data_IF_324335773018
#
_entry.id   IF_324335773018
#
_cell.length_a   1.000
_cell.length_b   1.000
_cell.length_c   1.000
_cell.angle_alpha   90.00
_cell.angle_beta   90.00
_cell.angle_gamma   90.00
#
_symmetry.space_group_name_H-M   'P 1'
#
loop_
_entity.id
_entity.type
_entity.pdbx_description
1 polymer ?
#
# COMPACT_ATOMS: atom_id res chain seq x y z
N UNK A 1 -8.57 20.00 13.87
CA UNK A 1 -8.91 19.53 15.26
C UNK A 1 -8.33 18.31 15.10
N UNK A 2 -7.53 17.47 16.06
CA UNK A 2 -7.18 16.06 16.44
C UNK A 2 -8.99 15.38 16.80
N UNK A 3 -9.10 14.62 16.48
CA UNK A 3 -10.44 13.74 16.90
C UNK A 3 -10.36 12.37 17.65
N UNK A 4 -8.96 11.99 17.30
CA UNK A 4 -8.41 10.68 18.08
C UNK A 4 -6.72 10.96 17.95
N UNK A 5 -6.14 10.51 19.38
CA UNK A 5 -4.77 10.49 19.39
C UNK A 5 -3.96 9.86 18.69
N UNK A 6 -4.59 8.54 18.09
CA UNK A 6 -3.79 7.25 18.16
C UNK A 6 -5.16 5.97 17.75
N UNK A 7 -5.09 6.16 16.15
CA UNK A 7 -5.74 5.19 15.61
C UNK A 7 -5.61 3.42 15.96
N UNK A 8 -3.89 3.71 16.15
CA UNK A 8 -3.53 1.98 16.00
C UNK A 8 -3.47 1.55 17.74
N UNK A 9 -4.19 2.62 18.47
CA UNK A 9 -3.85 1.92 19.82
C UNK A 9 -2.83 1.84 20.42
N UNK A 10 -1.42 2.33 20.17
CA UNK A 10 -0.60 1.60 20.23
C UNK A 10 0.15 0.20 19.51
N UNK A 11 -0.64 -0.02 18.75
CA UNK A 11 0.14 -1.35 18.19
C UNK A 11 1.18 -0.70 16.96
N UNK A 12 0.88 -0.04 16.62
CA UNK A 12 2.25 1.17 15.71
C UNK A 12 3.23 1.64 16.68
N UNK A 13 4.63 1.76 16.05
CA UNK A 13 5.51 2.28 16.90
C UNK A 13 5.50 3.48 16.73
N UNK A 14 4.71 4.50 16.00
CA UNK A 14 4.46 5.81 15.97
C UNK A 14 2.98 5.97 15.76
N UNK A 15 2.67 7.34 16.94
CA UNK A 15 0.96 7.39 16.82
C UNK A 15 0.49 7.65 15.70
N UNK A 16 -0.77 7.49 15.00
CA UNK A 16 -0.90 7.93 14.06
C UNK A 16 -2.45 8.49 14.34
N UNK A 17 -2.33 9.87 14.58
CA UNK A 17 -3.68 11.34 15.13
C UNK A 17 -4.69 10.58 13.55
N UNK A 18 -5.62 10.98 14.57
CA UNK A 18 -6.92 11.03 13.33
C UNK A 18 -7.47 12.88 13.52
N UNK A 19 -7.72 13.70 12.21
CA UNK A 19 -7.77 15.23 12.51
C UNK A 19 -8.56 15.36 11.20
N UNK A 20 -9.59 16.02 11.98
CA UNK A 20 -10.87 17.16 11.61
C UNK A 20 -10.59 18.42 11.34
N UNK A 21 -10.58 18.57 9.81
CA UNK A 21 -10.74 20.91 9.71
C UNK A 21 -11.53 20.66 9.13
N UNK A 22 -12.48 19.93 8.37
CA UNK A 22 -13.64 20.42 7.23
C UNK A 22 -14.36 20.22 7.79
N UNK A 23 -14.92 19.68 8.76
CA UNK A 23 -16.34 19.69 8.97
C UNK A 23 -16.21 19.19 10.81
N UNK A 24 -17.50 19.31 11.01
CA UNK A 24 -18.48 18.67 12.23
C UNK A 24 -18.37 17.18 12.86
N UNK A 25 -17.94 16.58 11.68
CA UNK A 25 -18.19 15.22 11.62
C UNK A 25 -17.07 14.08 12.36
N UNK A 26 -17.93 13.39 13.43
CA UNK A 26 -17.08 12.92 14.22
C UNK A 26 -16.49 11.82 13.29
N UNK A 27 -14.93 11.27 14.04
CA UNK A 27 -14.15 9.86 13.60
C UNK A 27 -14.99 8.86 14.02
N UNK A 28 -16.07 7.97 13.48
CA UNK A 28 -17.04 6.80 13.67
C UNK A 28 -16.15 5.41 13.27
N UNK A 29 -15.35 4.73 14.55
CA UNK A 29 -14.49 3.18 14.44
C UNK A 29 -15.71 2.35 14.28
N UNK A 30 -16.21 2.02 13.23
CA UNK A 30 -16.77 0.77 12.94
C UNK A 30 -16.25 -0.13 12.17
N UNK A 31 -14.77 0.07 12.72
CA UNK A 31 -13.52 -1.18 12.46
C UNK A 31 -13.09 -1.61 13.63
N UNK A 32 -12.00 -2.60 14.09
CA UNK A 32 -10.86 -2.79 14.50
C UNK A 32 -9.71 -2.60 13.72
N UNK A 33 -8.89 -1.78 14.26
CA UNK A 33 -7.14 -2.09 13.98
C UNK A 33 -6.31 -3.03 14.16
N UNK A 34 -6.22 -3.78 12.74
CA UNK A 34 -5.18 -4.92 13.22
C UNK A 34 -4.23 -4.74 12.65
N UNK A 35 -3.05 -4.91 12.91
CA UNK A 35 -1.53 -5.08 12.32
C UNK A 35 -1.21 -5.96 11.30
N UNK A 36 -2.01 -7.51 11.58
CA UNK A 36 -1.66 -8.46 10.43
C UNK A 36 -2.68 -8.82 10.08
N UNK A 37 -3.03 -9.53 8.59
CA UNK A 37 -4.54 -10.28 8.15
C UNK A 37 -4.84 -11.04 9.00
N UNK A 38 -6.24 -11.06 9.27
CA UNK A 38 -7.11 -12.03 10.26
C UNK A 38 -7.97 -13.02 9.30
N UNK A 39 -7.51 -14.51 9.77
CA UNK A 39 -7.59 -15.50 8.87
C UNK A 39 -8.71 -16.48 9.90
N UNK A 40 -9.80 -16.89 8.95
CA UNK A 40 -11.19 -17.86 9.95
C UNK A 40 -11.13 -18.96 10.18
N UNK A 41 -10.09 -19.02 8.91
CA UNK A 41 -10.03 -20.91 9.38
C UNK A 41 -8.16 -21.57 9.38
N UNK A 42 -7.89 -22.14 10.02
CA UNK A 42 -6.56 -22.48 10.98
C UNK A 42 -6.22 -23.12 9.57
N UNK A 43 -5.11 -22.83 9.06
CA UNK A 43 -4.25 -23.58 8.06
C UNK A 43 -3.13 -23.89 8.19
N UNK A 44 -3.00 -25.66 8.35
CA UNK A 44 -1.73 -26.31 8.04
C UNK A 44 -0.78 -25.57 7.44
N UNK A 45 -0.06 -24.90 8.03
CA UNK A 45 1.82 -24.45 7.61
C UNK A 45 2.28 -25.19 7.06
N UNK A 46 2.55 -25.20 5.77
CA UNK A 46 3.31 -26.46 4.56
C UNK A 46 4.42 -25.74 4.87
N UNK A 47 5.53 -26.42 5.38
CA UNK A 47 6.66 -26.27 5.42
C UNK A 47 7.59 -26.12 4.44
N UNK A 48 7.93 -24.87 3.93
CA UNK A 48 8.47 -24.48 2.45
C UNK A 48 9.07 -23.70 3.43
N UNK A 49 10.39 -24.07 3.17
CA UNK A 49 12.02 -23.46 3.93
C UNK A 49 11.97 -22.38 2.58
N UNK A 50 12.72 -21.20 3.45
CA UNK A 50 13.59 -19.58 2.25
C UNK A 50 14.72 -20.67 2.55
N UNK A 51 16.16 -19.45 2.57
CA UNK A 51 17.11 -20.07 2.75
C UNK A 51 18.00 -20.59 3.62
N UNK A 52 19.22 -21.55 3.62
CA UNK A 52 19.91 -22.00 4.63
C UNK A 52 21.02 -21.54 4.92
N UNK A 53 21.18 -19.93 4.08
CA UNK A 53 22.66 -19.19 3.88
C UNK A 53 23.12 -19.19 5.89
N UNK A 54 24.36 -19.56 5.55
CA UNK A 54 24.81 -19.35 7.16
C UNK A 54 25.44 -17.91 7.79
N UNK A 55 26.25 -17.33 6.84
CA UNK A 55 26.54 -15.96 6.95
C UNK A 55 25.45 -14.71 6.31
N UNK A 56 25.78 -14.27 5.18
CA UNK A 56 24.87 -13.69 4.22
C UNK A 56 24.40 -14.39 3.35
N UNK A 57 22.74 -13.20 2.73
CA UNK A 57 22.51 -13.63 1.59
C UNK A 57 22.98 -12.91 0.80
N UNK A 58 23.66 -13.06 -0.34
CA UNK A 58 24.29 -12.41 -1.21
C UNK A 58 23.06 -12.96 -2.95
N UNK A 59 22.69 -12.26 -3.53
CA UNK A 59 22.17 -12.77 -5.22
C UNK A 59 23.47 -14.24 -5.85
N UNK A 60 22.84 -14.98 -5.96
CA UNK A 60 23.64 -16.27 -6.47
C UNK A 60 23.82 -17.19 -5.23
N UNK A 61 23.55 -16.86 -4.03
CA UNK A 61 23.73 -17.78 -3.18
C UNK A 61 22.15 -18.03 -2.52
N UNK A 62 20.91 -17.64 -2.62
CA UNK A 62 20.13 -17.38 -1.51
C UNK A 62 19.11 -17.42 -2.00
N UNK A 63 18.43 -18.32 -2.06
CA UNK A 63 17.13 -18.82 -2.67
C UNK A 63 16.10 -17.38 -1.96
N UNK A 64 15.84 -16.68 -1.35
CA UNK A 64 15.07 -15.89 -0.96
C UNK A 64 15.62 -14.85 -2.00
N UNK A 65 16.43 -14.27 -2.28
CA UNK A 65 17.03 -13.68 -3.04
C UNK A 65 16.91 -13.79 -4.71
N UNK A 66 17.03 -15.17 -4.52
CA UNK A 66 17.28 -15.37 -6.14
C UNK A 66 15.65 -15.77 -6.62
N UNK A 67 14.70 -16.52 -6.02
CA UNK A 67 13.65 -16.60 -6.05
C UNK A 67 12.87 -15.20 -6.41
N UNK A 68 13.39 -14.48 -5.59
CA UNK A 68 12.93 -12.88 -6.11
C UNK A 68 12.91 -12.32 -7.29
N UNK A 69 11.66 -11.95 -7.97
CA UNK A 69 11.93 -11.03 -9.10
C UNK A 69 12.02 -9.69 -9.41
N UNK A 70 11.80 -8.97 -7.95
CA UNK A 70 12.15 -7.66 -8.07
C UNK A 70 13.87 -7.39 -6.53
N UNK A 71 13.96 -6.02 -7.03
CA UNK A 71 15.43 -6.53 -5.98
C UNK A 71 15.09 -5.57 -4.71
N UNK A 72 15.66 -5.73 -3.68
CA UNK A 72 15.79 -4.67 -2.94
C UNK A 72 16.76 -3.81 -2.29
N UNK A 73 16.93 -2.79 -2.25
CA UNK A 73 18.31 -2.35 -1.45
C UNK A 73 18.03 -1.47 0.00
N UNK A 74 18.54 -1.77 1.09
CA UNK A 74 18.52 -0.61 2.09
C UNK A 74 17.27 -1.04 2.16
N UNK A 75 16.28 -1.75 2.40
CA UNK A 75 14.75 -2.27 3.23
C UNK A 75 13.95 -1.19 2.05
N UNK A 76 14.12 -0.67 0.64
CA UNK A 76 13.41 -0.35 -0.45
C UNK A 76 13.43 -0.74 -1.55
N UNK A 77 12.59 -0.99 -2.55
CA UNK A 77 12.38 -1.46 -3.37
C UNK A 77 12.97 -0.84 -4.76
N UNK A 78 14.17 -1.18 -5.40
CA UNK A 78 14.49 -0.80 -6.16
C UNK A 78 13.91 -0.49 -7.58
N UNK A 79 13.87 1.07 -7.82
CA UNK A 79 13.07 1.66 -8.79
C UNK A 79 14.22 1.65 -10.16
N UNK A 80 15.24 1.61 -10.14
CA UNK A 80 15.93 1.73 -11.63
C UNK A 80 15.37 1.29 -12.48
N UNK A 81 14.78 -0.07 -12.98
CA UNK A 81 14.35 -0.41 -14.09
C UNK A 81 12.66 0.16 -14.09
N UNK A 82 12.52 1.03 -13.52
CA UNK A 82 10.68 1.23 -13.32
C UNK A 82 10.44 0.38 -12.27
N UNK A 83 8.75 0.96 -12.01
CA UNK A 83 8.49 0.35 -11.06
C UNK A 83 7.77 -0.92 -11.25
N UNK A 84 7.87 -2.12 -10.50
CA UNK A 84 7.49 -3.53 -10.52
C UNK A 84 6.03 -3.95 -10.78
N UNK A 85 5.61 -4.90 -11.86
CA UNK A 85 4.39 -4.89 -12.14
C UNK A 85 3.67 -5.89 -11.15
N UNK A 86 2.68 -5.54 -10.59
CA UNK A 86 2.14 -6.34 -9.99
C UNK A 86 2.02 -7.94 -9.89
N UNK A 87 1.12 -8.22 -10.88
CA UNK A 87 1.07 -9.58 -11.40
C UNK A 87 2.20 -10.78 -11.79
N UNK A 88 3.27 -9.95 -12.19
CA UNK A 88 4.81 -10.52 -12.62
C UNK A 88 5.36 -10.60 -11.47
N UNK A 89 5.80 -9.57 -10.97
CA UNK A 89 6.98 -8.90 -9.96
C UNK A 89 6.36 -9.95 -8.21
N UNK A 90 7.50 -10.55 -7.23
CA UNK A 90 6.90 -11.03 -6.56
C UNK A 90 8.68 -10.71 -5.96
N UNK A 91 8.66 -10.76 -4.45
CA UNK A 91 9.41 -10.42 -2.98
C UNK A 91 9.41 -12.36 -2.05
N UNK A 92 10.29 -12.47 -2.26
CA UNK A 92 10.42 -13.60 -1.25
C UNK A 92 11.40 -13.12 0.31
N UNK A 93 11.30 -12.43 1.33
CA UNK A 93 11.68 -12.01 2.38
C UNK A 93 12.37 -13.08 3.13
N UNK A 94 13.92 -13.17 3.50
CA UNK A 94 14.25 -13.66 4.55
C UNK A 94 13.49 -13.68 5.84
N UNK A 95 13.23 -14.50 6.74
CA UNK A 95 12.38 -14.79 7.81
C UNK A 95 12.76 -15.63 8.85
N UNK A 96 12.67 -15.46 9.77
CA UNK A 96 13.01 -16.08 10.89
C UNK A 96 12.43 -17.50 11.17
N UNK A 97 10.92 -17.45 10.64
CA UNK A 97 10.05 -18.81 10.78
C UNK A 97 10.61 -19.63 9.64
N UNK A 98 10.94 -19.21 8.26
CA UNK A 98 11.02 -19.63 6.84
C UNK A 98 12.32 -19.72 6.89
N UNK A 99 13.59 -19.41 7.22
CA UNK A 99 14.77 -19.21 6.83
C UNK A 99 15.67 -19.84 8.24
N UNK A 100 16.30 -20.86 7.91
CA UNK A 100 16.63 -21.97 8.64
C UNK A 100 18.24 -21.66 8.70
N UNK A 101 19.31 -20.84 7.38
CA UNK A 101 20.21 -20.53 8.02
C UNK A 101 20.16 -19.27 8.87
N UNK A 102 19.83 -17.96 7.84
CA UNK A 102 20.17 -16.61 7.81
C UNK A 102 18.82 -16.34 9.29
N UNK A 103 18.06 -16.99 9.85
CA UNK A 103 17.20 -16.48 10.46
C UNK A 103 16.32 -15.49 10.38
N UNK A 104 16.35 -14.56 9.07
CA UNK A 104 15.67 -13.64 8.83
C UNK A 104 16.59 -12.09 9.83
N UNK A 105 17.87 -12.67 9.83
CA UNK A 105 18.93 -11.51 10.30
C UNK A 105 19.43 -10.79 9.55
N UNK A 106 19.37 -11.35 7.88
CA UNK A 106 20.07 -10.42 6.72
C UNK A 106 19.21 -9.45 6.16
N UNK A 107 19.89 -8.66 5.76
CA UNK A 107 19.14 -7.05 4.85
C UNK A 107 18.20 -7.69 3.72
N UNK A 108 17.62 -8.79 3.25
CA UNK A 108 17.03 -9.19 2.50
C UNK A 108 15.32 -9.39 3.20
N UNK A 109 15.05 -8.06 3.74
CA UNK A 109 13.44 -8.00 4.04
C UNK A 109 13.49 -6.35 3.87
N UNK A 110 12.07 -5.97 3.40
CA UNK A 110 11.73 -4.96 2.90
C UNK A 110 10.77 -4.42 4.44
N UNK A 111 9.63 -5.42 4.96
CA UNK A 111 8.83 -5.44 5.99
C UNK A 111 9.27 -4.96 7.56
N UNK A 112 9.23 -3.70 7.94
CA UNK A 112 9.63 -3.33 9.32
C UNK A 112 8.69 -4.69 10.60
N UNK A 113 9.14 -4.65 11.82
CA UNK A 113 8.12 -5.41 12.44
C UNK A 113 6.63 -4.81 13.34
N UNK A 114 7.19 -3.63 12.80
CA UNK A 114 5.67 -2.76 13.30
C UNK A 114 5.86 -1.80 12.21
N UNK A 115 4.82 -0.86 12.13
CA UNK A 115 4.36 0.34 11.41
C UNK A 115 4.98 1.50 11.79
N UNK A 116 6.13 1.99 11.61
CA UNK A 116 6.74 3.02 12.05
C UNK A 116 7.12 4.24 10.80
N UNK A 117 6.15 4.61 10.16
CA UNK A 117 5.66 5.88 9.54
C UNK A 117 5.10 6.78 10.03
N UNK A 118 5.35 7.95 10.16
CA UNK A 118 4.68 9.63 10.47
C UNK A 118 3.64 9.80 9.85
N UNK A 119 2.64 9.58 9.70
CA UNK A 119 1.57 9.74 8.95
C UNK A 119 -0.07 10.09 9.92
N UNK A 120 -1.08 10.54 9.47
CA UNK A 120 -2.03 10.76 9.70
C UNK A 120 -3.59 10.81 8.92
N UNK A 121 -4.50 10.35 9.15
CA UNK A 121 -5.67 9.97 8.80
C UNK A 121 -6.39 11.30 9.07
N UNK A 122 -7.08 12.18 7.74
CA UNK A 122 -7.49 13.07 7.78
C UNK A 122 -8.54 13.79 7.21
N UNK A 123 -10.15 14.09 7.33
CA UNK A 123 -10.53 14.21 6.53
C UNK A 123 -10.55 15.02 5.51
N UNK A 124 -11.40 14.84 4.37
CA UNK A 124 -10.75 15.31 2.81
C UNK A 124 -12.33 16.10 2.83
N UNK A 125 -12.16 17.08 1.91
CA UNK A 125 -13.43 17.73 1.23
C UNK A 125 -14.73 16.96 0.23
N UNK A 126 -13.91 15.84 -0.31
CA UNK A 126 -15.07 15.28 -1.12
C UNK A 126 -14.85 13.80 -1.44
N UNK A 127 -13.41 13.33 -0.89
CA UNK A 127 -13.40 12.05 -0.90
C UNK A 127 -13.51 11.13 0.83
N UNK A 128 -14.41 12.05 2.05
CA UNK A 128 -14.28 11.45 3.27
C UNK A 128 -13.02 11.10 3.93
N UNK A 129 -12.56 9.98 4.40
CA UNK A 129 -10.96 10.28 5.20
C UNK A 129 -10.11 9.58 4.24
N UNK A 130 -9.23 10.23 4.43
CA UNK A 130 -7.61 9.89 3.82
C UNK A 130 -6.20 9.70 4.55
N UNK A 131 -5.15 9.06 4.12
CA UNK A 131 -4.07 9.09 4.97
C UNK A 131 -3.20 9.95 4.38
N UNK A 132 -2.44 10.85 5.00
CA UNK A 132 -1.26 11.95 4.21
C UNK A 132 -0.15 11.51 5.10
N UNK A 133 0.68 12.11 4.62
CA UNK A 133 2.31 11.69 5.31
C UNK A 133 2.47 13.28 5.87
N UNK A 134 3.58 13.21 7.18
CA UNK A 134 3.92 13.46 7.83
C UNK A 134 5.08 14.23 7.63
N UNK A 135 6.56 13.36 7.21
CA UNK A 135 7.70 13.14 6.63
C UNK A 135 7.65 13.10 5.50
N UNK A 136 9.28 13.28 5.06
CA UNK A 136 9.30 12.68 3.65
C UNK A 136 9.71 11.16 3.74
N UNK A 137 9.33 10.59 2.40
CA UNK A 137 9.52 9.28 2.15
C UNK A 137 9.51 9.20 0.87
N UNK A 138 10.93 8.38 0.55
CA UNK A 138 12.13 8.19 -0.31
C UNK A 138 11.10 7.21 -1.63
N UNK A 139 10.82 7.11 -2.84
CA UNK A 139 10.57 6.57 -3.86
C UNK A 139 11.49 5.31 -3.18
N UNK A 140 10.94 3.94 -3.66
CA UNK A 140 10.73 2.35 -3.39
C UNK A 140 10.50 1.86 -1.93
N UNK A 141 10.15 3.34 -1.04
CA UNK A 141 9.82 2.57 0.64
C UNK A 141 8.62 1.76 0.99
N UNK A 142 8.79 1.04 1.64
CA UNK A 142 7.95 0.45 2.16
C UNK A 142 6.95 1.13 2.84
N UNK A 143 5.23 1.10 2.51
CA UNK A 143 4.53 1.95 3.40
C UNK A 143 3.82 1.34 4.49
N UNK A 144 2.68 -0.01 4.05
CA UNK A 144 2.43 -0.43 4.86
C UNK A 144 1.68 -2.10 3.88
N UNK A 145 1.53 -3.29 4.92
CA UNK A 145 0.58 -4.27 4.27
C UNK A 145 -0.80 -3.75 3.97
N UNK A 146 -1.43 -4.12 3.16
CA UNK A 146 -3.16 -4.33 2.91
C UNK A 146 -3.57 -5.04 3.57
N UNK A 147 -4.13 -5.16 5.09
CA UNK A 147 -4.58 -5.63 5.40
C UNK A 147 -5.73 -5.50 6.05
N UNK A 148 -6.71 -7.02 5.95
CA UNK A 148 -7.95 -6.79 6.76
C UNK A 148 -8.37 -8.31 6.80
N UNK A 149 -9.55 -8.64 6.41
CA UNK A 149 -9.66 -10.38 6.57
C UNK A 149 -9.56 -10.95 5.48
N UNK A 150 -8.81 -12.08 5.51
CA UNK A 150 -8.89 -13.09 4.10
C UNK A 150 -10.11 -13.94 3.87
N UNK A 151 -10.97 -13.80 2.82
CA UNK A 151 -11.92 -14.25 2.02
C UNK A 151 -11.86 -15.36 0.90
N UNK A 152 -11.66 -16.12 0.76
CA UNK A 152 -12.21 -16.72 -0.15
C UNK A 152 -13.04 -16.75 -1.18
N UNK A 153 -13.12 -16.65 -2.44
CA UNK A 153 -13.87 -16.39 -3.38
C UNK A 153 -15.05 -16.94 -3.57
N UNK A 154 -15.26 -18.17 -2.74
CA UNK A 154 -16.53 -18.67 -2.56
C UNK A 154 -17.22 -18.39 -1.55
N UNK A 155 -16.88 -17.44 -0.04
CA UNK A 155 -17.48 -16.81 0.78
C UNK A 155 -17.79 -15.50 0.31
N UNK A 156 -17.67 -14.98 -1.05
CA UNK A 156 -17.56 -13.42 -0.88
C UNK A 156 -18.99 -13.14 -1.63
N UNK A 157 -20.19 -13.86 -1.70
CA UNK A 157 -21.39 -13.23 -2.23
C UNK A 157 -22.43 -12.82 -1.63
N UNK A 158 -22.20 -12.39 -0.26
CA UNK A 158 -22.89 -11.92 0.34
C UNK A 158 -22.32 -10.93 1.47
N UNK A 159 -20.90 -10.12 0.68
CA UNK A 159 -20.01 -9.42 1.67
C UNK A 159 -20.40 -8.06 0.54
N UNK A 160 -20.22 -7.11 1.50
CA UNK A 160 -19.64 -5.33 0.37
C UNK A 160 -18.53 -5.76 0.02
N UNK A 161 -18.20 -5.78 -1.18
CA UNK A 161 -16.75 -5.58 -1.36
C UNK A 161 -16.51 -3.89 -1.75
N UNK A 162 -16.87 -3.40 -1.54
CA UNK A 162 -16.46 -1.64 -1.95
C UNK A 162 -15.60 -1.49 -1.75
N UNK A 163 -14.36 -2.19 -0.46
CA UNK A 163 -13.12 -2.08 0.06
C UNK A 163 -12.40 -3.35 -0.49
N UNK A 164 -12.68 -4.05 -1.01
CA UNK A 164 -11.82 -5.50 -0.97
C UNK A 164 -10.89 -5.15 -2.32
N UNK A 165 -9.87 -5.97 -1.44
CA UNK A 165 -8.86 -6.50 -3.01
C UNK A 165 -8.84 -7.44 -3.18
N UNK A 166 -8.69 -7.84 -4.72
CA UNK A 166 -8.59 -8.73 -5.15
C UNK A 166 -7.23 -9.36 -5.85
N UNK A 167 -6.59 -10.36 -4.75
CA UNK A 167 -5.21 -10.95 -5.09
C UNK A 167 -5.12 -12.20 -5.79
N UNK A 168 -5.01 -12.57 -7.06
CA UNK A 168 -5.63 -13.35 -7.54
C UNK A 168 -3.68 -14.58 -7.53
N UNK A 169 -4.31 -15.59 -6.81
CA UNK A 169 -3.29 -16.85 -6.72
C UNK A 169 -2.79 -18.13 -8.12
N UNK A 170 -2.10 -16.93 -8.93
CA UNK A 170 -1.33 -16.85 -10.61
C UNK A 170 -0.92 -18.46 -10.34
N UNK A 171 -0.30 -18.57 -9.29
CA UNK A 171 0.63 -19.88 -9.02
C UNK A 171 -0.10 -21.33 -8.60
N UNK A 172 -1.21 -21.49 -8.00
CA UNK A 172 -2.12 -22.15 -7.47
C UNK A 172 -2.78 -22.48 -8.65
N UNK A 173 -4.21 -21.64 -9.04
CA UNK A 173 -5.16 -21.94 -10.07
C UNK A 173 -6.22 -20.83 -10.00
N UNK A 174 -6.13 -20.09 -11.17
CA UNK A 174 -6.37 -19.04 -11.60
C UNK A 174 -7.79 -18.48 -11.40
N UNK A 175 -8.68 -19.84 -10.57
CA UNK A 175 -10.04 -19.60 -10.15
C UNK A 175 -9.89 -19.15 -8.78
N UNK A 176 -8.93 -19.70 -7.84
CA UNK A 176 -8.81 -19.76 -6.46
C UNK A 176 -8.13 -18.00 -6.37
N UNK A 177 -8.87 -17.21 -6.25
CA UNK A 177 -8.76 -15.60 -5.73
C UNK A 177 -8.94 -15.59 -4.45
N UNK A 178 -7.95 -15.11 -3.58
CA UNK A 178 -8.15 -14.44 -2.59
C UNK A 178 -8.70 -13.01 -2.56
N UNK A 179 -9.00 -12.34 -1.29
CA UNK A 179 -9.38 -11.15 -1.19
C UNK A 179 -9.15 -10.75 0.39
N UNK A 180 -8.73 -9.75 0.53
CA UNK A 180 -8.60 -9.00 1.83
C UNK A 180 -9.45 -7.69 1.61
N UNK A 181 -10.43 -8.37 2.99
CA UNK A 181 -11.43 -7.30 3.21
C UNK A 181 -11.17 -6.04 4.54
N UNK A 182 -10.99 -5.20 4.54
CA UNK A 182 -10.52 -4.07 4.99
C UNK A 182 -12.05 -3.78 6.34
N UNK A 183 -13.14 -4.32 5.83
CA UNK A 183 -14.23 -3.76 6.17
C UNK A 183 -14.61 -3.99 7.93
N UNK A 184 -14.54 -5.13 8.50
CA UNK A 184 -14.33 -5.37 9.87
C UNK A 184 -12.89 -4.78 10.74
N UNK A 185 -12.16 -5.32 10.07
CA UNK A 185 -10.65 -5.74 10.39
C UNK A 185 -9.71 -5.17 9.48
N UNK A 186 -9.14 -4.00 10.30
CA UNK A 186 -8.07 -3.54 8.81
C UNK A 186 -6.93 -2.25 10.04
N UNK A 187 -6.02 -2.14 8.92
CA UNK A 187 -5.01 -0.71 9.41
C UNK A 187 -5.00 0.57 8.60
N UNK A 188 -4.30 0.93 8.54
CA UNK A 188 -3.91 2.57 7.63
C UNK A 188 -4.74 2.76 6.74
N UNK A 189 -4.30 1.38 5.32
CA UNK A 189 -4.53 1.10 4.00
C UNK A 189 -5.81 1.07 3.72
N UNK A 190 -6.84 0.76 4.78
CA UNK A 190 -8.05 1.02 4.74
C UNK A 190 -8.58 2.72 4.29
N UNK A 191 -7.85 3.45 4.38
CA UNK A 191 -8.51 4.73 4.32
C UNK A 191 -7.14 5.61 2.99
N UNK A 192 -6.58 4.64 2.48
CA UNK A 192 -5.97 5.22 0.92
C UNK A 192 -7.17 5.37 0.15
N UNK A 193 -7.24 6.58 -0.29
CA UNK A 193 -7.74 6.91 -1.86
C UNK A 193 -7.40 6.35 -3.04
N UNK A 194 -8.19 6.68 -4.23
CA UNK A 194 -7.87 6.22 -5.20
C UNK A 194 -7.38 7.93 -5.97
N UNK A 195 -5.95 7.86 -6.60
CA UNK A 195 -5.85 8.85 -7.69
C UNK A 195 -5.52 8.14 -8.75
N UNK A 196 -5.92 9.36 -10.02
CA UNK A 196 -5.63 8.50 -10.88
C UNK A 196 -4.08 9.26 -11.74
N UNK A 197 -3.21 9.79 -10.75
CA UNK A 197 -2.13 9.32 -10.50
C UNK A 197 -1.35 9.60 -8.77
N UNK A 198 -1.71 8.21 -8.68
CA UNK A 198 -1.34 8.10 -7.60
C UNK A 198 0.10 7.63 -6.90
N UNK A 199 0.65 8.04 -5.66
CA UNK A 199 2.18 7.48 -5.49
C UNK A 199 2.57 6.36 -4.65
N UNK A 200 1.57 5.28 -4.28
CA UNK A 200 1.33 4.10 -4.24
C UNK A 200 1.16 3.00 -4.59
N UNK A 201 2.15 2.20 -5.32
CA UNK A 201 1.88 0.83 -6.38
C UNK A 201 1.82 -0.03 -5.23
N UNK A 202 0.87 -1.24 -5.55
CA UNK A 202 1.16 -2.26 -4.73
C UNK A 202 1.74 -3.06 -5.18
N UNK A 203 2.21 -4.43 -4.48
CA UNK A 203 3.28 -5.29 -4.51
C UNK A 203 3.09 -6.81 -3.84
N UNK A 204 3.30 -7.97 -4.21
CA UNK A 204 3.24 -9.08 -3.51
C UNK A 204 4.70 -9.71 -2.92
N UNK A 205 4.22 -10.31 -2.28
CA UNK A 205 5.58 -10.86 -0.70
C UNK A 205 5.45 -11.77 0.06
N UNK A 206 6.03 -12.72 0.58
CA UNK A 206 6.29 -13.89 0.81
C UNK A 206 6.66 -13.37 2.20
N UNK A 207 6.42 -13.66 3.42
CA UNK A 207 7.50 -13.33 4.65
C UNK A 207 7.44 -14.57 5.90
N UNK A 208 6.26 -14.38 6.52
CA UNK A 208 6.40 -15.03 7.65
C UNK A 208 6.23 -16.74 7.30
N UNK A 209 5.78 -17.22 6.07
CA UNK A 209 5.13 -18.40 5.45
C UNK A 209 5.69 -18.23 4.18
N UNK A 210 5.96 -19.27 3.23
CA UNK A 210 5.86 -19.40 1.98
C UNK A 210 4.27 -20.12 1.60
N UNK A 211 3.91 -20.55 2.12
CA UNK A 211 2.38 -20.64 1.67
C UNK A 211 1.64 -19.73 0.63
N UNK A 212 1.66 -20.40 -0.95
CA UNK A 212 1.26 -20.24 -2.33
C UNK A 212 -0.18 -19.35 -1.81
N UNK A 213 -0.61 -19.98 -1.39
CA UNK A 213 -2.20 -19.52 -0.90
C UNK A 213 -2.78 -18.47 -0.41
N UNK A 214 -1.40 -17.94 0.68
CA UNK A 214 -1.50 -16.30 2.04
C UNK A 214 -0.63 -15.92 1.29
N UNK A 215 -0.43 -15.15 -0.11
CA UNK A 215 0.62 -13.72 -1.02
C UNK A 215 -0.28 -12.90 0.00
N UNK A 216 0.93 -11.92 0.83
CA UNK A 216 0.66 -10.71 1.24
C UNK A 216 0.77 -9.89 -0.01
N UNK A 217 -0.15 -8.31 0.22
CA UNK A 217 -0.46 -7.80 -0.31
C UNK A 217 0.46 -6.16 0.33
N UNK A 218 1.31 -5.48 -0.16
CA UNK A 218 1.45 -3.85 0.61
C UNK A 218 1.75 -3.28 -0.98
N UNK A 219 1.73 -2.03 0.23
CA UNK A 219 2.65 -0.85 -0.94
C UNK A 219 3.78 0.00 -0.56
N UNK A 220 4.33 0.28 -1.73
CA UNK A 220 5.53 1.26 -1.46
C UNK A 220 5.24 1.91 -2.42
N UNK A 221 5.89 3.70 -2.25
CA UNK A 221 5.76 4.91 -2.87
C UNK A 221 6.83 4.50 -4.45
N UNK A 222 5.76 4.96 -5.22
CA UNK A 222 6.60 4.91 -6.36
C UNK A 222 7.47 6.45 -7.19
N UNK A 223 6.83 7.54 -5.99
CA UNK A 223 8.33 8.11 -5.98
C UNK A 223 8.27 9.00 -4.99
N UNK A 224 9.19 10.08 -4.64
CA UNK A 224 9.24 10.63 -3.32
C UNK A 224 7.94 11.62 -2.96
N UNK A 225 7.49 11.21 -1.50
CA UNK A 225 6.42 11.67 -1.06
C UNK A 225 7.07 12.87 -0.05
N UNK A 226 5.75 14.04 0.24
CA UNK A 226 6.87 15.17 0.82
C UNK A 226 5.68 15.12 1.75
N UNK A 227 6.05 15.62 2.82
CA UNK A 227 5.06 16.12 4.49
C UNK A 227 3.71 17.17 4.13
N UNK A 228 2.38 16.36 4.22
CA UNK A 228 1.22 16.82 3.48
C UNK A 228 0.78 16.40 2.39
N UNK A 229 1.60 15.52 1.63
CA UNK A 229 0.99 14.81 0.33
C UNK A 229 -0.15 13.73 0.83
N UNK A 230 -1.54 13.84 -0.07
CA UNK A 230 -1.72 12.46 0.52
C UNK A 230 -1.77 11.10 -0.22
N UNK A 231 -1.76 10.23 0.86
CA UNK A 231 -1.43 8.37 -0.15
C UNK A 231 -2.37 7.88 -0.36
N UNK A 232 -2.05 7.49 -1.67
CA UNK A 232 -3.11 7.55 -2.81
C UNK A 232 -2.50 5.96 -3.33
N UNK A 233 -3.70 5.40 -4.24
CA UNK A 233 -3.50 4.21 -5.12
C UNK A 233 -4.65 4.14 -6.12
N UNK A 234 -4.17 3.38 -7.08
CA UNK A 234 -5.18 3.27 -8.38
C UNK A 234 -5.97 2.39 -8.19
N UNK A 235 -7.68 2.00 -7.97
CA UNK A 235 -8.53 1.46 -7.58
C UNK A 235 -8.61 0.66 -8.57
N UNK A 236 -8.05 1.15 -9.88
CA UNK A 236 -8.12 -0.24 -10.94
C UNK A 236 -9.70 -0.34 -11.48
N UNK A 237 -9.50 -0.48 -13.10
CA UNK A 237 -11.06 -0.22 -14.36
C UNK A 237 -11.82 -1.08 -13.54
N UNK A 238 -11.67 -2.20 -12.81
CA UNK A 238 -13.05 -3.17 -12.59
C UNK A 238 -14.01 -2.64 -11.22
N UNK A 239 -13.47 -1.94 -10.37
CA UNK A 239 -13.82 -1.31 -9.43
C UNK A 239 -14.54 -0.35 -9.59
N UNK A 240 -14.15 1.02 -10.57
CA UNK A 240 -14.99 2.15 -10.91
C UNK A 240 -15.52 1.58 -12.01
N UNK A 241 -15.79 0.84 -12.87
CA UNK A 241 -16.55 0.03 -13.86
C UNK A 241 -18.07 -0.25 -12.68
N UNK A 242 -17.57 -1.10 -11.68
CA UNK A 242 -18.71 -1.39 -10.39
C UNK A 242 -19.16 -0.34 -10.07
N UNK A 243 -18.76 0.65 -9.97
CA UNK A 243 -19.14 1.46 -8.98
C UNK A 243 -20.01 2.79 -9.91
N UNK A 244 -19.62 2.34 -11.09
CA UNK A 244 -20.19 3.75 -12.30
C UNK A 244 -21.95 2.82 -12.90
N UNK A 245 -21.37 1.42 -12.29
CA UNK A 245 -22.88 0.65 -12.84
C UNK A 245 -24.01 0.59 -11.75
N UNK A 246 -23.36 0.53 -10.52
CA UNK A 246 -24.52 0.72 -10.04
C UNK A 246 -24.86 1.57 -8.78
N UNK A 247 -23.93 3.18 -9.31
CA UNK A 247 -24.42 4.60 -9.28
C UNK A 247 -25.62 5.02 -10.10
N UNK A 248 -25.56 4.50 -11.76
CA UNK A 248 -26.42 4.32 -12.89
C UNK A 248 -27.83 3.42 -12.75
N UNK A 249 -27.86 2.28 -11.55
CA UNK A 249 -28.77 1.87 -11.02
C UNK A 249 -30.01 2.44 -10.55
N UNK A 250 -29.30 3.09 -9.78
CA UNK A 250 -29.79 4.29 -8.76
C UNK A 250 -30.07 5.30 -8.92
N UNK A 251 -30.09 5.54 -10.43
CA UNK A 251 -30.38 6.74 -11.15
C UNK A 251 -29.64 7.99 -10.88
N UNK A 252 -28.04 8.18 -10.13
CA UNK A 252 -26.98 8.73 -9.87
C UNK A 252 -25.55 8.71 -10.35
N UNK A 253 -24.81 9.27 -10.63
CA UNK A 253 -23.74 9.51 -10.88
C UNK A 253 -22.47 10.10 -10.23
N UNK A 254 -21.66 9.07 -10.34
CA UNK A 254 -20.74 9.03 -9.16
C UNK A 254 -19.64 9.21 -10.49
N UNK A 255 -18.60 10.12 -9.37
CA UNK A 255 -16.94 10.82 -9.30
C UNK A 255 -15.91 10.60 -9.14
N UNK A 256 -14.94 10.78 -9.73
CA UNK A 256 -13.98 10.80 -9.35
C UNK A 256 -13.46 11.70 -8.72
N UNK A 257 -12.81 12.16 -7.31
CA UNK A 257 -12.65 13.17 -6.15
C UNK A 257 -11.23 13.55 -6.12
N UNK A 258 -9.95 12.37 -6.98
CA UNK A 258 -9.05 12.83 -7.08
C UNK A 258 -8.54 14.60 -7.06
N UNK A 259 -7.52 15.18 -6.90
CA UNK A 259 -6.67 15.95 -7.05
C UNK A 259 -5.74 16.59 -8.68
N UNK A 260 -5.63 15.23 -9.01
CA UNK A 260 -5.51 15.08 -10.42
C UNK A 260 -5.67 15.85 -11.41
N UNK A 261 -5.10 17.11 -11.92
CA UNK A 261 -5.35 17.56 -13.42
C UNK A 261 -5.79 16.80 -14.39
N UNK A 262 -5.22 15.81 -14.38
CA UNK A 262 -5.59 15.01 -16.26
C UNK A 262 -6.61 13.66 -15.34
N UNK A 263 -7.49 13.81 -14.51
CA UNK A 263 -8.15 12.96 -14.39
C UNK A 263 -8.77 12.15 -14.95
N UNK A 264 -8.44 11.16 -15.66
CA UNK A 264 -9.01 9.86 -16.27
C UNK A 264 -10.38 9.33 -16.32
N UNK A 265 -10.92 9.23 -15.06
CA UNK A 265 -12.09 8.71 -14.46
C UNK A 265 -13.48 10.25 -14.59
N UNK A 266 -14.55 10.15 -14.51
CA UNK A 266 -15.96 11.00 -14.79
C UNK A 266 -15.17 12.03 -13.51
N UNK A 267 -14.90 13.25 -13.78
CA UNK A 267 -14.77 14.56 -12.68
C UNK A 267 -15.97 15.20 -13.35
N UNK A 268 -16.22 16.26 -12.20
CA UNK A 268 -17.21 17.36 -12.28
C UNK A 268 -16.19 18.62 -12.84
N UNK A 269 -16.85 18.89 -13.76
CA UNK A 269 -16.34 20.53 -14.57
C UNK A 269 -14.88 20.37 -14.41
N UNK A 270 -13.92 19.42 -14.64
CA UNK A 270 -12.44 18.87 -14.39
C UNK A 270 -12.08 18.67 -16.50
N UNK A 271 -11.41 19.79 -16.99
CA UNK A 271 -10.97 19.61 -18.33
C UNK A 271 -10.15 18.55 -18.59
N UNK A 272 -10.44 17.38 -19.62
CA UNK A 272 -9.90 16.23 -19.76
C UNK A 272 -8.56 16.72 -20.66
N UNK A 273 -7.44 16.52 -20.41
CA UNK A 273 -6.00 16.94 -20.65
C UNK A 273 -5.92 15.48 -22.12
N UNK A 274 -5.33 15.98 -23.15
CA UNK A 274 -5.07 14.93 -24.03
C UNK A 274 -3.63 14.02 -23.09
N UNK A 275 -3.99 12.59 -23.43
CA UNK A 275 -2.67 12.31 -23.07
C UNK A 275 -1.02 12.43 -23.14
N UNK A 276 -0.46 12.88 -24.20
CA UNK A 276 0.44 13.14 -24.26
C UNK A 276 1.08 14.68 -23.13
N UNK A 277 -0.18 15.98 -23.50
CA UNK A 277 0.21 16.80 -22.41
C UNK A 277 -0.44 16.35 -20.66
N UNK A 278 -0.90 15.12 -20.22
CA UNK A 278 -0.97 14.46 -19.29
C UNK A 278 0.41 13.34 -18.87
N UNK A 279 0.96 12.91 -19.36
CA UNK A 279 2.37 12.49 -19.19
C UNK A 279 3.68 13.16 -18.99
N UNK A 280 3.34 14.63 -20.06
CA UNK A 280 4.19 15.68 -19.60
C UNK A 280 4.02 16.41 -18.51
N UNK A 281 2.57 16.36 -17.93
CA UNK A 281 2.68 17.19 -16.09
C UNK A 281 2.93 16.26 -15.17
N UNK A 282 2.72 14.75 -15.52
CA UNK A 282 2.91 14.00 -14.54
C UNK A 282 4.86 13.97 -14.54
N UNK A 283 5.21 13.56 -15.54
CA UNK A 283 6.90 13.68 -15.24
C UNK A 283 7.52 15.25 -14.39
N UNK A 284 6.91 16.34 -14.68
CA UNK A 284 7.00 17.74 -14.53
C UNK A 284 6.80 17.71 -13.04
N UNK A 285 5.69 17.23 -12.48
CA UNK A 285 5.19 17.02 -11.17
C UNK A 285 6.27 16.11 -10.17
N UNK A 286 6.93 15.18 -11.05
CA UNK A 286 7.94 13.79 -10.17
C UNK A 286 9.78 14.97 -10.07
N UNK A 287 9.33 15.33 -11.30
CA UNK A 287 10.95 16.29 -11.31
C UNK A 287 10.85 17.22 -10.24
N UNK A 288 9.34 18.10 -9.86
CA UNK A 288 8.93 19.16 -8.86
C UNK A 288 8.98 18.71 -7.36
N UNK A 289 8.47 17.48 -7.25
CA UNK A 289 8.87 16.30 -5.76
C UNK A 289 9.90 16.04 -5.59
N UNK A 290 10.74 15.48 -6.55
CA UNK A 290 12.03 15.56 -6.03
C UNK A 290 12.92 16.64 -5.71
N UNK A 291 12.91 17.29 -6.44
CA UNK A 291 13.51 18.81 -6.32
C UNK A 291 13.23 19.37 -4.59
N UNK A 292 12.21 19.29 -4.12
CA UNK A 292 11.52 19.74 -3.11
C UNK A 292 11.90 18.61 -1.74
N UNK A 293 12.02 17.76 -2.31
CA UNK A 293 13.04 16.31 -1.57
C UNK A 293 14.12 16.67 -1.27
N UNK A 294 14.68 17.05 -2.10
CA UNK A 294 16.60 16.90 -1.84
C UNK A 294 16.54 18.81 -1.48
N UNK A 295 15.74 19.92 -1.16
CA UNK A 295 16.04 21.21 -0.39
C UNK A 295 15.55 20.55 0.59
N UNK A 296 14.71 19.73 0.82
CA UNK A 296 14.27 19.24 2.13
C UNK A 296 15.31 18.35 3.07
N UNK A 297 15.72 17.53 2.36
CA UNK A 297 17.00 16.43 2.96
C UNK A 297 18.00 17.66 3.28
N UNK A 298 18.40 18.64 2.46
CA UNK A 298 19.70 19.02 3.12
C UNK A 298 19.30 20.18 3.86
N UNK A 299 18.30 21.40 3.98
CA UNK A 299 17.94 21.56 5.00
C UNK A 299 17.67 20.77 6.42
N UNK A 300 17.17 19.55 6.24
CA UNK A 300 17.44 18.87 7.76
C UNK A 300 18.72 18.58 7.73
N UNK A 301 19.78 17.98 7.12
CA UNK A 301 21.13 18.13 7.24
C UNK A 301 22.17 19.57 7.67
N UNK A 302 21.52 20.67 7.67
CA UNK A 302 22.11 21.90 7.90
C UNK A 302 21.63 21.89 9.87
N UNK A 303 20.29 21.30 9.88
CA UNK A 303 19.90 21.52 10.90
C UNK A 303 20.19 20.60 12.03
N UNK A 304 20.99 19.38 11.69
CA UNK A 304 21.88 18.64 12.39
C UNK A 304 23.54 19.23 12.80
N UNK A 305 24.23 19.63 11.52
CA UNK A 305 25.28 20.11 11.90
C UNK A 305 25.14 21.35 12.44
N UNK A 306 24.57 22.40 12.88
CA UNK A 306 24.46 23.31 13.77
C UNK A 306 24.30 22.87 15.10
#
# INVERSE_FOLDING_TARGET
MIVKEDLSNGSASCKIPVVNVVDNSNFKERFLYVAENVEREDFEQKNLNGCDCIDVCLPGRCACIDNSTTRIYDHKIDLTNGVPNFYENIIYECDKNTCLGCKGKCHWRLTPEKFNLEVEVFKTPLAGWAVRSRQLIEAGTFIAEFVGEIVHHNSMAHRPIDYAYDLPLLDINKSANIYVDPHVYGNITRFLNHSCFENLHPFRYYSHHRDKSRISLGFFASRDIIPGDELTIDYGPEWWRGKIEESRKQNQVFFCCCDWVSCINPAPGKPQMNEKDAIKEMKSRIERNHAIFMCWKENQKKKILN
#
